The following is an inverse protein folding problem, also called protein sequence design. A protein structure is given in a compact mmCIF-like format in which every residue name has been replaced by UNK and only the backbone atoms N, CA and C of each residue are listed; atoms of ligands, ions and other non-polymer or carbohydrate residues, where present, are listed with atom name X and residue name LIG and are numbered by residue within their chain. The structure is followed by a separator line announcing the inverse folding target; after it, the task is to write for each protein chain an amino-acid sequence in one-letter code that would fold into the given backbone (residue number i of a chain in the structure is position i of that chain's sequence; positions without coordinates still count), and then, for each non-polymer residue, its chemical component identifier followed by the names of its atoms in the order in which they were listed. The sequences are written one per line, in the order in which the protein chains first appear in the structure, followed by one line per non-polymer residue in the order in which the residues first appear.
data_IF_945351426178
#
_entry.id   IF_945351426178
#
_cell.length_a   1.000
_cell.length_b   1.000
_cell.length_c   1.000
_cell.angle_alpha   90.00
_cell.angle_beta   90.00
_cell.angle_gamma   90.00
#
_symmetry.space_group_name_H-M   'P 1'
#
loop_
_entity.id
_entity.type
_entity.pdbx_description
1 polymer ?
#
# COMPACT_ATOMS: atom_id res chain seq x y z
N UNK A 1 -16.52 -26.91 -35.24
CA UNK A 1 -15.40 -26.53 -34.42
C UNK A 1 -16.02 -26.27 -33.11
N UNK A 2 -15.14 -27.02 -32.11
CA UNK A 2 -16.23 -27.15 -30.76
C UNK A 2 -15.83 -25.76 -29.78
N UNK A 3 -16.38 -24.79 -28.83
CA UNK A 3 -15.95 -23.54 -28.23
C UNK A 3 -14.92 -24.57 -27.31
N UNK A 4 -14.15 -23.29 -27.69
CA UNK A 4 -12.83 -23.43 -26.52
C UNK A 4 -13.76 -23.17 -25.18
N UNK A 5 -13.34 -24.10 -24.15
CA UNK A 5 -13.62 -23.73 -22.85
C UNK A 5 -13.43 -22.16 -22.59
N UNK A 6 -14.77 -21.60 -22.08
CA UNK A 6 -14.08 -20.23 -21.59
C UNK A 6 -13.64 -20.46 -19.93
N UNK A 7 -12.24 -20.37 -20.01
CA UNK A 7 -11.30 -20.75 -18.76
C UNK A 7 -11.82 -19.46 -17.70
N UNK A 8 -12.23 -19.40 -16.55
CA UNK A 8 -12.72 -19.05 -15.54
C UNK A 8 -11.63 -18.08 -15.48
N UNK A 9 -11.56 -16.06 -15.71
CA UNK A 9 -10.52 -15.68 -15.52
C UNK A 9 -10.08 -15.80 -13.95
N UNK A 10 -9.19 -15.89 -14.18
CA UNK A 10 -8.10 -16.10 -13.33
C UNK A 10 -7.65 -15.03 -12.24
N UNK A 11 -7.37 -15.33 -11.01
CA UNK A 11 -7.02 -14.22 -9.46
C UNK A 11 -6.19 -13.09 -10.17
N UNK A 12 -6.76 -11.68 -10.34
CA UNK A 12 -5.69 -10.89 -10.52
C UNK A 12 -5.36 -10.19 -8.14
N UNK A 13 -3.99 -9.58 -8.64
CA UNK A 13 -3.57 -9.06 -7.09
C UNK A 13 -3.29 -7.79 -7.28
N UNK A 14 -3.80 -7.15 -6.63
CA UNK A 14 -3.69 -5.86 -5.80
C UNK A 14 -2.51 -5.54 -4.40
N UNK A 15 -1.74 -4.75 -4.96
CA UNK A 15 -0.62 -4.65 -4.02
C UNK A 15 -1.06 -3.38 -3.24
N UNK A 16 -0.52 -2.86 -1.60
CA UNK A 16 -0.97 -2.05 -1.48
C UNK A 16 0.85 -1.97 -1.55
N UNK A 17 1.55 -0.57 -1.47
CA UNK A 17 2.87 -0.22 -1.89
C UNK A 17 3.77 -0.09 0.11
N UNK A 18 3.18 0.60 0.79
CA UNK A 18 3.99 1.18 1.29
C UNK A 18 3.51 0.42 2.87
N UNK A 19 4.94 -0.52 3.63
CA UNK A 19 4.67 -1.40 4.96
C UNK A 19 3.85 -3.02 3.80
N UNK A 20 3.39 -2.82 2.38
CA UNK A 20 3.28 -3.96 2.26
C UNK A 20 4.35 -4.96 1.27
N UNK A 21 4.39 -4.39 -0.08
CA UNK A 21 5.70 -4.88 -0.93
C UNK A 21 6.97 -4.04 -0.65
N UNK A 22 7.14 -2.65 0.05
CA UNK A 22 8.48 -2.38 0.39
C UNK A 22 8.09 -1.65 1.85
N UNK A 23 9.33 -1.73 2.41
CA UNK A 23 9.39 -1.14 3.95
C UNK A 23 9.97 0.66 3.58
N UNK A 24 8.86 0.98 3.49
CA UNK A 24 9.50 2.91 3.25
C UNK A 24 8.59 3.49 4.16
N UNK A 25 8.28 2.84 5.34
CA UNK A 25 7.92 3.96 6.47
C UNK A 25 8.93 4.40 7.46
N UNK A 26 10.38 3.88 7.38
CA UNK A 26 11.73 4.57 7.76
C UNK A 26 11.47 5.83 6.81
N UNK A 27 11.76 5.90 5.44
CA UNK A 27 11.54 7.13 4.41
C UNK A 27 10.23 7.93 4.67
N UNK A 28 9.20 7.71 5.02
CA UNK A 28 8.10 8.42 5.61
C UNK A 28 8.19 9.14 6.80
N UNK A 29 8.54 8.63 7.74
CA UNK A 29 9.08 8.67 9.16
C UNK A 29 9.90 10.20 8.84
N UNK A 30 10.62 9.72 8.24
CA UNK A 30 11.87 10.47 8.07
C UNK A 30 11.49 11.92 6.97
N UNK A 31 10.86 11.92 6.14
CA UNK A 31 10.52 12.97 5.69
C UNK A 31 9.70 13.55 6.17
N UNK A 32 8.37 12.92 7.38
CA UNK A 32 8.24 14.05 8.35
C UNK A 32 8.34 14.81 9.24
N UNK A 33 9.69 14.01 9.65
CA UNK A 33 10.51 14.60 10.91
C UNK A 33 11.27 15.88 10.51
N UNK A 34 12.29 15.65 9.11
CA UNK A 34 12.18 16.34 8.39
C UNK A 34 12.01 17.86 7.86
N UNK A 35 10.24 17.59 7.57
CA UNK A 35 9.83 19.01 7.32
C UNK A 35 9.19 19.26 8.04
N UNK A 36 8.48 18.75 9.42
CA UNK A 36 7.84 19.39 10.54
C UNK A 36 9.09 20.37 11.41
N UNK A 37 10.34 19.58 11.41
CA UNK A 37 11.28 20.21 11.95
C UNK A 37 11.98 21.47 11.44
N UNK A 38 11.38 21.86 10.05
CA UNK A 38 11.55 23.33 9.29
C UNK A 38 10.38 24.19 9.99
N UNK A 39 9.45 23.31 10.87
CA UNK A 39 8.47 24.58 11.27
C UNK A 39 8.41 24.71 13.05
N UNK A 40 9.63 24.02 13.43
CA UNK A 40 10.00 24.29 15.01
C UNK A 40 9.31 22.91 15.91
N UNK A 41 8.79 21.58 15.11
CA UNK A 41 8.47 20.78 15.39
C UNK A 41 9.46 19.88 15.89
N UNK A 42 10.01 19.46 17.21
CA UNK A 42 11.32 18.41 17.24
C UNK A 42 11.24 17.66 18.57
N UNK A 43 10.18 16.64 18.72
CA UNK A 43 9.72 16.36 19.39
C UNK A 43 8.40 14.95 18.42
N UNK A 44 8.51 15.20 17.38
CA UNK A 44 8.24 13.89 16.22
C UNK A 44 8.92 12.65 15.97
N UNK A 45 8.69 11.67 16.97
CA UNK A 45 8.95 10.65 16.84
C UNK A 45 8.48 9.17 16.01
N UNK A 46 9.24 8.21 16.38
CA UNK A 46 8.78 7.16 15.52
C UNK A 46 7.12 6.19 16.00
N UNK A 47 6.71 6.38 17.50
CA UNK A 47 5.52 6.30 18.18
C UNK A 47 4.46 7.12 17.16
N UNK A 48 4.70 8.39 17.47
CA UNK A 48 3.85 9.46 16.82
C UNK A 48 3.81 9.23 15.08
N UNK A 49 4.82 8.54 14.65
CA UNK A 49 4.73 8.56 13.03
C UNK A 49 3.53 7.14 12.96
N UNK A 50 3.74 6.37 13.59
CA UNK A 50 3.28 4.92 13.83
C UNK A 50 1.52 5.01 14.08
N UNK A 51 1.44 5.66 14.34
CA UNK A 51 -0.71 6.17 14.25
C UNK A 51 -0.99 6.40 13.13
N UNK A 52 -0.35 7.16 12.28
CA UNK A 52 -0.77 7.51 10.72
C UNK A 52 -0.11 7.00 9.51
N UNK A 53 0.04 5.37 10.13
CA UNK A 53 0.58 4.30 9.15
C UNK A 53 -0.91 3.73 8.43
N UNK A 54 -0.80 3.44 7.46
CA UNK A 54 -2.33 3.27 6.19
C UNK A 54 -3.13 4.16 6.17
N UNK A 55 -2.85 5.61 6.67
CA UNK A 55 -3.36 6.93 6.33
C UNK A 55 -2.95 7.70 5.42
N UNK A 56 -3.64 8.33 4.36
CA UNK A 56 -2.87 9.26 3.14
C UNK A 56 -2.48 10.22 3.46
N UNK A 57 -0.91 10.65 2.76
CA UNK A 57 -0.46 11.98 3.32
C UNK A 57 -1.50 13.03 3.71
N UNK A 58 -2.24 13.28 3.08
CA UNK A 58 -2.68 14.61 2.98
C UNK A 58 -3.69 14.58 4.36
N UNK A 59 -4.27 13.43 4.92
CA UNK A 59 -5.22 13.30 5.78
C UNK A 59 -4.05 13.30 7.45
N UNK A 60 -2.85 12.55 7.11
CA UNK A 60 -1.84 12.87 7.87
C UNK A 60 -1.22 14.24 8.22
N UNK A 61 -1.11 14.76 6.95
CA UNK A 61 -0.68 16.46 7.66
C UNK A 61 -1.71 17.51 7.66
N UNK A 62 -3.17 17.07 7.51
CA UNK A 62 -4.23 17.83 8.44
C UNK A 62 -4.30 17.50 9.88
N UNK A 63 -4.36 16.50 10.20
CA UNK A 63 -4.06 16.29 11.55
C UNK A 63 -2.94 16.80 12.58
N UNK A 64 -1.60 16.22 11.75
CA UNK A 64 -0.28 16.89 12.56
C UNK A 64 -0.47 18.50 12.36
N UNK A 65 -0.74 19.37 10.98
CA UNK A 65 -0.89 20.60 11.33
C UNK A 65 -1.60 21.46 12.55
N UNK A 66 -2.80 20.97 12.19
CA UNK A 66 -3.65 21.30 13.83
C UNK A 66 -3.01 21.00 14.99
N UNK A 67 -2.69 19.64 15.54
CA UNK A 67 -1.66 19.08 16.36
C UNK A 67 -0.36 20.11 16.70
N UNK A 68 0.41 20.57 16.18
CA UNK A 68 1.33 21.20 16.02
C UNK A 68 1.56 22.54 15.91
N UNK A 69 -0.04 23.35 16.06
CA UNK A 69 -0.38 24.42 15.40
C UNK A 69 0.45 25.14 14.44
N UNK A 70 0.67 24.42 13.14
CA UNK A 70 1.69 24.99 12.06
C UNK A 70 0.33 26.28 11.46
N UNK A 71 1.65 26.79 10.71
CA UNK A 71 0.76 28.05 10.47
C UNK A 71 1.56 28.16 9.00
N UNK A 72 1.00 27.23 7.97
CA UNK A 72 1.17 26.90 6.70
C UNK A 72 -0.17 26.00 5.87
N UNK A 73 -0.47 26.37 4.71
CA UNK A 73 -1.23 25.20 4.06
C UNK A 73 -1.08 24.18 4.16
N UNK A 74 -1.70 22.72 3.90
CA UNK A 74 -1.89 21.50 4.09
C UNK A 74 -0.98 21.86 2.44
N UNK A 75 -1.20 22.19 1.51
CA UNK A 75 -0.52 21.76 0.18
C UNK A 75 0.55 22.36 0.63
N UNK A 76 1.34 23.03 1.17
CA UNK A 76 2.82 23.33 1.34
C UNK A 76 3.38 22.68 2.21
N UNK A 77 2.71 22.36 2.55
CA UNK A 77 3.43 20.54 3.76
C UNK A 77 3.15 19.21 3.20
N UNK A 78 1.97 18.79 2.01
CA UNK A 78 2.05 17.98 1.34
C UNK A 78 3.30 18.05 0.37
N UNK A 79 3.56 18.97 -0.66
CA UNK A 79 4.24 19.43 -1.32
C UNK A 79 6.29 19.20 -0.74
N UNK A 80 6.00 19.93 0.15
CA UNK A 80 7.43 19.67 1.32
C UNK A 80 7.71 18.15 1.55
N UNK A 81 6.84 17.26 2.05
CA UNK A 81 6.48 15.78 2.43
C UNK A 81 7.10 15.27 1.27
N UNK A 82 6.42 14.96 0.32
CA UNK A 82 5.99 14.74 -1.32
C UNK A 82 8.08 15.00 -1.56
N UNK A 83 8.43 16.22 -1.73
CA UNK A 83 9.76 16.07 -1.97
C UNK A 83 10.73 15.88 -1.26
N UNK A 84 10.45 15.44 0.35
CA UNK A 84 11.64 15.00 1.08
C UNK A 84 11.64 13.45 1.25
N UNK A 85 10.44 13.30 0.52
CA UNK A 85 10.16 11.34 0.48
C UNK A 85 10.61 10.77 -0.91
N UNK A 86 10.44 11.65 -1.83
CA UNK A 86 10.77 11.46 -3.47
C UNK A 86 12.78 10.99 -3.07
N UNK A 87 13.47 11.91 -2.19
CA UNK A 87 15.02 12.26 -2.27
C UNK A 87 15.41 10.74 -1.74
N UNK A 88 14.43 10.58 -0.60
CA UNK A 88 15.38 9.37 0.69
C UNK A 88 14.42 8.00 -0.08
N UNK A 89 13.30 8.17 -1.00
CA UNK A 89 13.04 7.04 -1.42
C UNK A 89 13.87 6.34 -2.16
N UNK A 90 14.63 7.53 -3.54
CA UNK A 90 15.80 7.45 -4.37
C UNK A 90 16.91 6.10 -4.14
N UNK A 91 17.37 6.26 -2.48
CA UNK A 91 17.96 5.74 -2.00
C UNK A 91 18.45 4.39 -1.13
N UNK A 92 17.07 4.32 -0.67
CA UNK A 92 17.00 3.25 0.70
C UNK A 92 15.76 2.42 0.96
N UNK A 93 14.78 2.82 -0.10
CA UNK A 93 13.94 1.93 -0.14
C UNK A 93 13.96 0.54 -0.61
N UNK A 94 13.55 -0.42 0.39
CA UNK A 94 14.05 -2.16 0.51
C UNK A 94 12.58 -2.89 -0.08
N UNK A 95 12.80 -3.95 -0.87
CA UNK A 95 11.05 -5.01 -1.22
C UNK A 95 11.89 -6.10 -0.50
N UNK A 96 10.45 -5.97 0.48
CA UNK A 96 10.13 -7.39 1.79
C UNK A 96 10.53 -8.79 1.12
N UNK A 97 11.66 -9.57 1.18
CA UNK A 97 11.91 -10.17 0.76
C UNK A 97 11.09 -11.49 0.26
N UNK A 98 10.36 -11.87 0.99
CA UNK A 98 9.40 -12.98 0.76
C UNK A 98 7.94 -12.21 -0.19
N UNK A 99 7.91 -10.86 -0.33
CA UNK A 99 6.78 -10.46 -1.30
C UNK A 99 7.89 -10.23 -2.85
N UNK A 100 9.41 -9.86 -2.31
CA UNK A 100 10.03 -10.01 -4.01
C UNK A 100 9.32 -11.30 -4.72
N UNK A 101 9.81 -12.23 -3.64
CA UNK A 101 9.78 -14.11 -4.09
C UNK A 101 8.37 -14.39 -4.61
N UNK A 102 6.86 -13.91 -3.68
CA UNK A 102 5.39 -13.54 -4.48
C UNK A 102 5.32 -12.95 -5.77
N UNK A 103 5.89 -11.56 -5.99
CA UNK A 103 5.81 -11.25 -6.77
C UNK A 103 6.38 -11.60 -8.04
N UNK A 104 7.38 -12.51 -8.12
CA UNK A 104 8.29 -13.28 -9.45
C UNK A 104 7.53 -14.45 -9.72
N UNK A 105 6.98 -14.88 -8.52
CA UNK A 105 6.11 -16.49 -8.94
C UNK A 105 4.83 -15.79 -9.31
N UNK A 106 4.59 -15.01 -9.32
CA UNK A 106 2.98 -14.44 -9.48
C UNK A 106 3.10 -14.27 -10.95
N UNK A 107 4.30 -13.40 -11.05
CA UNK A 107 4.49 -12.86 -12.78
C UNK A 107 5.29 -13.98 -13.45
N UNK A 108 5.71 -14.93 -13.24
CA UNK A 108 5.97 -16.38 -14.16
C UNK A 108 4.89 -17.26 -14.17
N UNK A 109 3.69 -17.35 -13.56
CA UNK A 109 2.45 -17.67 -13.68
C UNK A 109 1.65 -17.37 -14.52
N UNK A 110 2.26 -15.89 -15.24
CA UNK A 110 1.09 -14.95 -15.70
C UNK A 110 -0.24 -14.45 -14.86
N UNK A 111 -0.02 -14.26 -13.63
CA UNK A 111 -1.54 -14.05 -13.12
C UNK A 111 -1.01 -11.77 -13.13
N UNK A 112 -2.35 -11.11 -13.70
CA UNK A 112 -2.08 -10.15 -13.56
C UNK A 112 -1.55 -9.08 -12.01
N UNK A 113 -0.91 -8.20 -12.23
CA UNK A 113 -0.58 -7.51 -10.73
C UNK A 113 -0.85 -6.21 -11.05
N UNK A 114 -1.15 -5.38 -10.01
CA UNK A 114 -1.56 -3.84 -10.01
C UNK A 114 -0.96 -3.43 -8.39
N UNK A 115 -0.24 -1.85 -8.10
CA UNK A 115 -0.74 -1.32 -7.13
C UNK A 115 -1.13 -0.50 -7.37
N UNK A 116 -2.07 -0.37 -5.61
CA UNK A 116 -3.03 0.57 -5.15
C UNK A 116 -2.60 1.11 -3.78
N UNK A 117 -1.99 2.52 -4.48
CA UNK A 117 -1.46 3.18 -2.52
C UNK A 117 -2.39 4.79 -2.26
N UNK A 118 -1.91 4.97 -1.11
CA UNK A 118 -2.30 6.53 -0.83
C UNK A 118 -1.37 7.67 -0.96
N UNK A 119 0.15 6.68 -1.22
CA UNK A 119 1.51 7.55 -1.72
C UNK A 119 1.02 8.74 -3.41
N UNK A 120 1.90 9.71 -3.31
CA UNK A 120 1.53 9.94 -4.68
C UNK A 120 1.72 9.14 -5.72
N UNK A 121 1.20 9.39 -6.68
CA UNK A 121 1.86 8.74 -8.09
C UNK A 121 2.94 8.75 -8.56
N UNK A 122 3.94 10.30 -7.98
CA UNK A 122 5.26 10.05 -8.23
C UNK A 122 6.30 9.61 -7.28
N UNK A 123 5.66 8.87 -6.21
CA UNK A 123 6.22 8.66 -5.27
C UNK A 123 5.87 7.38 -5.33
N UNK A 124 5.03 6.72 -6.19
CA UNK A 124 4.50 5.06 -6.22
C UNK A 124 5.63 4.87 -7.56
N UNK A 125 5.86 5.75 -8.66
CA UNK A 125 6.86 5.56 -9.67
C UNK A 125 7.98 5.53 -9.33
N UNK A 126 8.34 6.45 -8.77
CA UNK A 126 9.98 6.52 -8.30
C UNK A 126 10.38 5.04 -7.42
N UNK A 127 9.65 4.76 -6.62
CA UNK A 127 9.77 3.47 -5.48
C UNK A 127 10.00 2.22 -6.35
N UNK A 128 8.79 1.98 -7.33
CA UNK A 128 9.04 1.03 -8.75
C UNK A 128 10.05 0.91 -9.22
N UNK A 129 10.52 2.06 -9.58
CA UNK A 129 11.13 2.14 -10.71
C UNK A 129 12.70 1.80 -9.71
N UNK A 130 13.31 2.29 -8.33
CA UNK A 130 14.76 2.08 -7.79
C UNK A 130 13.92 0.48 -7.38
N UNK A 131 12.89 -0.09 -7.21
CA UNK A 131 13.41 -1.53 -6.77
C UNK A 131 13.35 -1.99 -7.88
N UNK A 132 13.27 -1.66 -8.78
CA UNK A 132 12.73 -2.89 -10.44
C UNK A 132 11.37 -3.45 -10.23
N UNK A 133 10.75 -2.80 -9.60
CA UNK A 133 9.21 -3.70 -9.57
C UNK A 133 8.26 -3.65 -10.61
N UNK A 134 8.64 -2.62 -11.17
CA UNK A 134 8.33 -1.95 -12.44
C UNK A 134 8.17 -2.91 -13.53
N UNK A 135 9.06 -3.75 -13.52
CA UNK A 135 9.35 -4.62 -14.50
C UNK A 135 8.40 -5.74 -14.95
N UNK A 136 7.83 -6.05 -13.03
CA UNK A 136 6.78 -7.17 -13.18
C UNK A 136 5.35 -6.37 -12.64
N UNK A 137 5.21 -5.14 -12.70
CA UNK A 137 3.67 -4.30 -12.19
C UNK A 137 4.01 -3.26 -12.51
N UNK A 138 3.38 -3.25 -13.77
CA UNK A 138 3.46 -1.95 -14.92
C UNK A 138 2.47 -0.95 -14.73
N UNK A 139 1.23 -1.44 -13.74
CA UNK A 139 0.02 -0.96 -13.40
C UNK A 139 -0.26 0.03 -12.25
N UNK A 140 -0.13 0.91 -11.75
CA UNK A 140 -0.30 1.51 -10.47
C UNK A 140 -1.47 2.50 -10.38
N UNK A 141 -1.78 2.81 -9.16
CA UNK A 141 -3.37 3.64 -9.08
C UNK A 141 -2.88 4.51 -7.37
N UNK A 142 -2.97 5.85 -7.83
CA UNK A 142 -2.65 6.54 -7.07
C UNK A 142 -3.94 6.93 -6.01
N UNK A 143 -4.01 7.47 -4.55
CA UNK A 143 -5.60 7.93 -4.35
C UNK A 143 -5.46 9.33 -4.71
N UNK A 144 -4.41 9.93 -5.40
CA UNK A 144 -4.41 11.13 -5.85
C UNK A 144 -5.67 11.04 -7.09
N UNK A 145 -5.44 9.95 -7.91
CA UNK A 145 -6.81 9.95 -8.56
C UNK A 145 -8.09 9.86 -8.54
N UNK A 146 -8.31 8.98 -7.34
CA UNK A 146 -9.82 8.85 -6.73
C UNK A 146 -10.30 9.88 -5.93
N UNK A 147 -12.05 9.94 -5.74
CA UNK A 147 -12.67 10.96 -4.63
C UNK A 147 -11.83 10.76 -3.06
N UNK A 148 -12.14 9.17 -2.71
CA UNK A 148 -11.67 9.26 -1.30
C UNK A 148 -10.55 8.23 -1.00
N UNK A 149 -9.80 8.54 -0.34
CA UNK A 149 -8.55 7.57 0.10
C UNK A 149 -9.01 6.01 0.85
N UNK A 150 -8.61 5.49 1.17
CA UNK A 150 -9.07 4.24 2.43
C UNK A 150 -8.93 4.97 3.65
N UNK A 151 -9.98 4.46 4.53
CA UNK A 151 -10.78 3.43 4.27
C UNK A 151 -11.93 3.17 3.06
N UNK A 152 -11.97 4.18 2.11
CA UNK A 152 -12.77 4.07 1.28
C UNK A 152 -12.55 3.46 -0.05
N UNK A 153 -13.49 2.49 -0.59
CA UNK A 153 -12.58 1.54 -1.79
C UNK A 153 -12.89 1.61 -3.16
N UNK A 154 -12.39 3.48 -3.21
CA UNK A 154 -12.44 3.73 -4.62
C UNK A 154 -10.90 3.92 -5.24
N UNK A 155 -9.64 3.27 -4.57
CA UNK A 155 -8.68 3.61 -5.13
C UNK A 155 -8.32 1.65 -5.39
N UNK A 156 -9.00 0.98 -5.11
CA UNK A 156 -9.15 -0.98 -5.08
C UNK A 156 -10.21 -1.16 -6.45
N UNK A 157 -11.33 -0.22 -6.34
CA UNK A 157 -12.32 -0.47 -7.35
C UNK A 157 -11.82 0.49 -8.91
N UNK A 158 -10.75 1.32 -8.87
CA UNK A 158 -10.29 2.09 -9.76
C UNK A 158 -9.29 1.40 -10.18
N UNK A 159 -8.55 0.58 -9.50
CA UNK A 159 -7.42 -0.78 -10.18
C UNK A 159 -8.00 -1.35 -10.67
N UNK A 160 -8.68 -1.97 -9.90
CA UNK A 160 -10.20 -3.29 -10.81
C UNK A 160 -10.39 -2.61 -12.13
N UNK A 161 -10.88 -1.84 -12.22
CA UNK A 161 -11.19 -1.30 -13.59
C UNK A 161 -10.06 -1.35 -14.04
N UNK A 162 -9.10 -0.50 -14.17
CA UNK A 162 -7.76 -0.52 -14.79
C UNK A 162 -7.12 -1.49 -15.67
N UNK A 163 -7.13 -2.73 -14.54
CA UNK A 163 -7.07 -4.05 -14.81
C UNK A 163 -8.12 -5.12 -16.10
N UNK A 164 -9.34 -4.33 -16.16
CA UNK A 164 -10.75 -4.75 -16.48
C UNK A 164 -11.10 -6.11 -15.56
N UNK A 165 -10.79 -6.06 -14.44
CA UNK A 165 -11.24 -7.35 -13.55
C UNK A 165 -12.46 -6.93 -12.71
N UNK A 166 -13.08 -7.89 -12.01
CA UNK A 166 -14.20 -7.52 -11.70
C UNK A 166 -13.42 -8.12 -10.01
N UNK A 167 -13.78 -7.14 -9.04
CA UNK A 167 -13.62 -6.92 -7.48
C UNK A 167 -13.89 -8.59 -7.11
N UNK A 168 -14.53 -9.05 -6.95
CA UNK A 168 -14.56 -10.39 -6.72
C UNK A 168 -13.43 -11.86 -7.27
N UNK A 169 -12.69 -10.93 -8.16
CA UNK A 169 -11.69 -11.72 -8.90
C UNK A 169 -10.24 -11.35 -8.65
N UNK A 170 -10.30 -10.22 -7.79
CA UNK A 170 -9.22 -9.36 -7.16
C UNK A 170 -8.65 -9.85 -5.73
N UNK A 171 -7.43 -10.00 -5.36
CA UNK A 171 -6.93 -10.39 -4.08
C UNK A 171 -5.99 -9.21 -3.39
N UNK A 172 -6.09 -8.39 -2.54
CA UNK A 172 -5.65 -7.18 -2.13
C UNK A 172 -4.53 -7.72 -1.11
N UNK A 173 -3.50 -7.58 -1.50
CA UNK A 173 -2.41 -7.35 -0.13
C UNK A 173 -1.95 -5.72 0.35
N UNK A 174 -2.20 -5.87 1.74
CA UNK A 174 -2.55 -4.63 2.47
C UNK A 174 -1.63 -5.10 4.46
N UNK A 175 -1.06 -4.27 4.65
CA UNK A 175 -0.39 -3.87 5.98
C UNK A 175 -1.36 -3.48 7.02
N UNK A 176 -2.47 -2.38 6.48
CA UNK A 176 -2.70 -1.50 7.61
C UNK A 176 -4.81 -1.87 7.68
N UNK A 177 -4.93 -1.37 8.88
CA UNK A 177 -6.62 -1.25 9.07
C UNK A 177 -7.73 -0.86 7.96
N UNK A 178 -6.98 0.39 7.45
CA UNK A 178 -7.86 1.72 6.83
C UNK A 178 -7.86 0.41 5.67
N UNK A 179 -6.79 -0.20 4.73
CA UNK A 179 -6.46 -0.61 3.37
C UNK A 179 -7.21 -2.23 3.43
N UNK A 180 -7.41 -2.90 4.87
CA UNK A 180 -8.14 -3.95 4.96
C UNK A 180 -9.77 -3.38 4.78
N UNK A 181 -10.27 -2.40 5.41
CA UNK A 181 -11.34 -2.17 5.53
C UNK A 181 -11.79 -1.58 4.00
N UNK A 182 -11.01 -0.92 3.26
CA UNK A 182 -10.95 -0.41 1.52
C UNK A 182 -11.32 -1.72 0.94
N UNK A 183 -10.75 -2.88 1.13
CA UNK A 183 -10.81 -4.02 0.27
C UNK A 183 -11.93 -5.45 0.63
N UNK A 184 -12.08 -5.01 2.11
CA UNK A 184 -13.23 -5.54 1.95
C UNK A 184 -15.00 -4.67 1.54
N UNK A 185 -14.16 -3.11 1.85
CA UNK A 185 -15.89 -2.69 1.02
C UNK A 185 -16.06 -2.36 -0.73
N UNK A 186 -14.97 -2.67 -0.86
CA UNK A 186 -14.69 -2.98 -2.48
C UNK A 186 -15.72 -4.24 -2.88
N UNK A 187 -15.13 -5.12 -2.22
CA UNK A 187 -15.94 -5.97 -2.45
C UNK A 187 -14.76 -7.47 -2.80
N UNK A 188 -13.51 -7.72 -2.65
CA UNK A 188 -12.30 -8.13 -2.67
C UNK A 188 -11.81 -8.83 -1.63
N UNK A 189 -11.28 -10.36 -1.91
CA UNK A 189 -10.38 -11.27 -1.23
C UNK A 189 -9.16 -10.27 -0.24
N UNK A 190 -8.82 -10.05 0.73
CA UNK A 190 -7.84 -10.00 1.39
C UNK A 190 -6.63 -10.52 2.15
N UNK A 191 -5.77 -10.50 1.52
CA UNK A 191 -4.45 -11.11 2.48
C UNK A 191 -3.38 -10.24 3.38
N UNK A 192 -4.12 -10.23 4.74
CA UNK A 192 -3.25 -9.15 5.48
C UNK A 192 -1.97 -9.34 5.98
N UNK A 193 -1.17 -8.74 5.52
CA UNK A 193 0.04 -8.59 6.71
C UNK A 193 0.23 -7.36 7.33
N UNK A 194 0.10 -7.27 8.72
CA UNK A 194 -0.05 -6.21 9.32
C UNK A 194 1.56 -5.32 9.68
N UNK A 195 1.67 -4.25 9.19
CA UNK A 195 2.95 -3.76 9.40
C UNK A 195 3.72 -3.72 11.29
N UNK A 196 2.47 -2.92 11.40
CA UNK A 196 2.69 -2.40 12.82
C UNK A 196 1.95 -3.56 13.96
N UNK A 197 3.12 -3.98 14.84
CA UNK A 197 3.00 -4.77 15.37
C UNK A 197 1.68 -4.71 16.69
N UNK A 198 1.30 -6.23 16.63
CA UNK A 198 0.21 -5.69 17.60
C UNK A 198 -1.21 -5.50 17.27
N UNK A 199 -1.28 -4.81 15.69
CA UNK A 199 -2.45 -4.88 14.97
C UNK A 199 -3.09 -5.90 14.43
N UNK A 200 -3.00 -7.17 14.23
CA UNK A 200 -3.60 -7.74 13.57
C UNK A 200 -4.40 -8.34 14.62
N UNK A 201 -5.17 -7.97 16.02
CA UNK A 201 -6.25 -8.17 16.58
C UNK A 201 -7.34 -6.62 15.89
N UNK A 202 -6.78 -6.29 15.37
CA UNK A 202 -8.19 -5.02 14.80
C UNK A 202 -9.05 -5.40 13.99
N UNK A 203 -9.92 -5.30 14.24
CA UNK A 203 -11.71 -5.43 13.52
C UNK A 203 -11.23 -6.06 12.07
N UNK A 204 -10.65 -4.85 11.69
CA UNK A 204 -10.62 -4.36 10.01
C UNK A 204 -9.90 -5.48 9.25
N UNK A 205 -9.09 -6.56 9.97
CA UNK A 205 -8.28 -7.91 9.68
C UNK A 205 -9.17 -8.70 9.95
N UNK A 206 -10.29 -8.69 10.63
CA UNK A 206 -11.62 -9.86 10.98
C UNK A 206 -11.96 -10.38 9.75
N UNK A 207 -12.09 -9.65 8.30
CA UNK A 207 -12.54 -10.37 7.26
C UNK A 207 -11.62 -10.51 6.15
N UNK A 208 -10.08 -10.12 6.81
CA UNK A 208 -9.17 -11.18 5.81
C UNK A 208 -9.14 -12.51 5.87
N UNK A 209 -9.14 -13.18 4.46
CA UNK A 209 -9.41 -14.50 3.86
C UNK A 209 -7.76 -14.79 4.26
N UNK A 210 -6.63 -14.24 4.64
CA UNK A 210 -5.94 -14.52 5.26
C UNK A 210 -5.02 -13.54 5.80
N UNK A 211 -4.60 -14.15 6.94
CA UNK A 211 -4.05 -12.76 8.06
C UNK A 211 -2.26 -13.72 8.71
N UNK A 212 -1.48 -12.94 8.37
CA UNK A 212 0.08 -12.93 8.64
C UNK A 212 -0.01 -12.52 10.31
N UNK A 213 -0.50 -12.94 11.40
CA UNK A 213 0.03 -12.08 12.42
C UNK A 213 0.72 -11.60 12.77
N UNK A 214 1.84 -12.07 12.80
CA UNK A 214 3.60 -11.64 12.85
C UNK A 214 3.94 -10.66 11.83
N UNK A 215 2.77 -10.35 10.48
CA UNK A 215 3.30 -9.64 10.10
C UNK A 215 4.21 -10.13 8.58
N UNK A 216 4.75 -8.94 8.70
CA UNK A 216 5.92 -8.87 7.19
C UNK A 216 7.31 -10.61 7.95
N UNK A 217 7.20 -11.01 9.41
CA UNK A 217 8.13 -11.70 9.75
C UNK A 217 7.38 -13.33 9.44
N UNK A 218 5.64 -13.19 9.36
CA UNK A 218 5.07 -14.44 9.50
C UNK A 218 5.08 -14.88 8.01
N UNK A 219 5.00 -13.85 6.88
CA UNK A 219 4.88 -13.53 5.76
C UNK A 219 5.33 -14.77 4.72
N UNK A 220 4.97 -15.80 3.63
CA UNK A 220 5.44 -16.74 2.96
C UNK A 220 5.44 -16.66 1.43
N UNK A 221 5.94 -15.93 0.72
CA UNK A 221 5.45 -16.32 -0.59
C UNK A 221 4.63 -17.70 -0.84
N UNK A 222 5.07 -18.33 -0.63
CA UNK A 222 5.12 -20.38 -0.50
C UNK A 222 3.28 -20.40 -0.01
N UNK A 223 2.93 -19.48 0.93
CA UNK A 223 1.77 -19.48 2.10
C UNK A 223 0.60 -18.52 0.91
N UNK A 224 1.21 -17.22 0.85
CA UNK A 224 -0.37 -16.59 0.30
C UNK A 224 -0.22 -17.00 -1.46
N UNK A 225 0.70 -17.40 -2.26
CA UNK A 225 0.96 -18.58 -3.33
C UNK A 225 -0.23 -19.67 -3.16
N UNK A 226 0.04 -20.77 -2.60
CA UNK A 226 -1.24 -21.54 -2.23
C UNK A 226 -2.17 -21.26 -2.11
N UNK A 227 -2.66 -20.49 -1.30
CA UNK A 227 -4.18 -19.72 -0.59
C UNK A 227 -4.54 -19.00 -1.79
N UNK A 228 -4.29 -18.04 -2.64
CA UNK A 228 -4.14 -17.29 -4.16
C UNK A 228 -4.94 -18.72 -5.25
N UNK A 229 -4.17 -19.73 -5.73
CA UNK A 229 -4.49 -20.63 -6.69
C UNK A 229 -4.94 -21.92 -6.47
N UNK A 230 -4.93 -22.34 -4.77
CA UNK A 230 -5.71 -23.63 -4.32
C UNK A 230 -7.03 -23.43 -3.90
#
# INVERSE_FOLDING_TARGET
MTPRPVTEPGPHVIFDLDGTLVDSEPNYFEAGRRLLARYGVRDFDWEAHTRFIGIGTRETLTVLRAEYEIDAPVEELLAGKNALYLELAGSSTEVFPQMRVFVERLHAAGVPMAVASGSSRAAIGAVLAVTGLDAYIPLYVSAEEVAHGKPEPDVFLETARRMGAEPADCVVLEDAPPGAAAAHAAGMRCFAVPYVPGTASDPAFGTAELLFVDGQSAFTADAAYRRLLG
#
